data_IF_706369999495
#
_entry.id   IF_706369999495
#
_cell.length_a   1.000
_cell.length_b   1.000
_cell.length_c   1.000
_cell.angle_alpha   90.00
_cell.angle_beta   90.00
_cell.angle_gamma   90.00
#
_symmetry.space_group_name_H-M   'P 1'
#
loop_
_entity.id
_entity.type
_entity.pdbx_description
1 polymer ?
#
# COMPACT_ATOMS: atom_id res chain seq x y z
N UNK A 1 -8.60 -17.18 16.11
CA UNK A 1 -8.26 -15.76 15.61
C UNK A 1 -9.60 -14.92 16.20
N UNK A 2 -10.38 -15.88 16.78
CA UNK A 2 -11.47 -15.39 17.94
C UNK A 2 -11.08 -13.90 18.95
N UNK A 3 -9.64 -14.53 19.38
CA UNK A 3 -9.18 -13.68 20.89
C UNK A 3 -8.04 -12.72 20.20
N UNK A 4 -7.29 -12.65 18.91
CA UNK A 4 -6.81 -11.96 18.16
C UNK A 4 -6.81 -10.75 18.54
N UNK A 5 -6.08 -10.17 18.83
CA UNK A 5 -6.56 -8.51 18.57
C UNK A 5 -5.11 -7.84 17.95
N UNK A 6 -5.86 -6.86 17.41
CA UNK A 6 -4.95 -6.66 15.72
C UNK A 6 -4.57 -5.18 16.79
N UNK A 7 -2.77 -4.71 16.56
CA UNK A 7 -2.65 -3.69 16.39
C UNK A 7 -2.82 -2.88 15.16
N UNK A 8 -3.33 -1.52 15.13
CA UNK A 8 -3.56 -0.50 13.51
C UNK A 8 -2.59 0.42 13.99
N UNK A 9 -1.22 0.22 13.16
CA UNK A 9 -0.70 1.54 12.67
C UNK A 9 -0.97 2.29 11.22
N UNK A 10 -1.43 3.01 11.26
CA UNK A 10 -2.09 4.11 10.41
C UNK A 10 -1.44 5.42 9.82
N UNK A 11 -0.89 5.59 8.54
CA UNK A 11 -0.31 6.20 8.10
C UNK A 11 -1.02 7.28 6.98
N UNK A 12 -1.56 8.47 7.11
CA UNK A 12 -2.48 8.79 6.14
C UNK A 12 -1.61 9.88 5.58
N UNK A 13 -1.99 10.19 4.12
CA UNK A 13 -1.48 11.48 3.15
C UNK A 13 0.16 11.25 2.56
N UNK A 14 0.37 9.47 2.69
CA UNK A 14 1.56 9.33 2.03
C UNK A 14 1.39 9.36 0.65
N UNK A 15 2.50 10.64 -0.21
CA UNK A 15 2.27 11.82 -1.20
C UNK A 15 4.00 11.08 -2.03
N UNK A 16 4.62 11.00 -0.89
CA UNK A 16 6.27 10.80 -1.53
C UNK A 16 7.18 9.69 -1.10
N UNK A 17 8.00 9.16 -1.92
CA UNK A 17 8.78 8.58 -1.21
C UNK A 17 9.30 8.52 0.17
N UNK A 18 9.64 10.08 0.42
CA UNK A 18 10.82 10.57 1.67
C UNK A 18 9.87 9.60 3.31
N UNK A 19 8.06 10.08 2.66
CA UNK A 19 7.48 9.69 3.36
C UNK A 19 6.99 8.36 3.65
N UNK A 20 7.62 7.44 2.87
CA UNK A 20 7.39 5.59 2.40
C UNK A 20 8.71 5.42 3.23
N UNK A 21 9.32 6.29 3.14
CA UNK A 21 10.46 5.48 3.97
C UNK A 21 10.45 5.52 5.26
N UNK A 22 9.64 6.73 5.49
CA UNK A 22 9.90 7.06 7.17
C UNK A 22 8.78 5.93 7.73
N UNK A 23 8.12 5.27 7.37
CA UNK A 23 6.73 4.69 7.58
C UNK A 23 7.24 3.27 7.61
N UNK A 24 8.11 2.50 6.73
CA UNK A 24 8.86 1.70 6.46
C UNK A 24 10.28 1.55 8.14
N UNK A 25 10.63 2.85 8.22
CA UNK A 25 11.24 2.82 9.80
C UNK A 25 10.76 2.41 10.87
N UNK A 26 9.10 2.70 11.13
CA UNK A 26 8.38 2.48 11.94
C UNK A 26 8.00 1.02 11.71
N UNK A 27 7.76 0.49 10.62
CA UNK A 27 7.55 -0.98 10.21
C UNK A 27 8.42 -2.06 10.76
N UNK A 28 10.29 -1.10 10.64
CA UNK A 28 11.12 -2.47 10.71
C UNK A 28 10.93 -2.50 12.56
N UNK A 29 10.28 -1.28 13.43
CA UNK A 29 10.70 -1.95 14.52
C UNK A 29 9.07 -2.17 15.19
N UNK A 30 8.05 -2.40 14.26
CA UNK A 30 6.95 -3.34 14.54
C UNK A 30 6.33 -3.85 13.36
N UNK A 31 7.33 -4.85 12.80
CA UNK A 31 6.92 -5.60 11.80
C UNK A 31 5.46 -6.50 11.68
N UNK A 32 4.80 -6.08 10.64
CA UNK A 32 3.39 -7.01 10.49
C UNK A 32 2.56 -6.83 8.68
N UNK A 33 1.51 -7.16 8.80
CA UNK A 33 0.55 -7.00 7.72
C UNK A 33 0.79 -5.74 7.03
N UNK A 34 0.76 -5.73 5.63
CA UNK A 34 0.95 -4.20 5.35
C UNK A 34 -0.26 -3.68 4.26
N UNK A 35 -1.19 -3.10 4.47
CA UNK A 35 -2.35 -2.97 3.85
C UNK A 35 -2.00 -1.25 2.77
N UNK A 36 -2.29 -1.18 1.78
CA UNK A 36 -1.93 -0.05 1.11
C UNK A 36 -2.85 0.54 0.09
N UNK A 37 -2.83 2.09 0.18
CA UNK A 37 -4.03 2.46 -1.22
C UNK A 37 -3.54 3.58 -1.53
N UNK A 38 -2.54 3.20 -2.65
CA UNK A 38 -1.95 3.98 -3.37
C UNK A 38 -2.14 3.96 -4.48
N UNK A 39 -1.77 4.88 -5.51
CA UNK A 39 -2.34 4.93 -6.90
C UNK A 39 -1.00 5.39 -7.90
N UNK A 40 -0.11 6.09 -7.11
CA UNK A 40 0.55 6.45 -7.87
C UNK A 40 1.40 5.29 -8.21
N UNK A 41 1.97 4.46 -8.99
CA UNK A 41 2.84 3.45 -9.50
C UNK A 41 4.44 4.22 -9.07
N UNK A 42 4.78 4.66 -8.80
CA UNK A 42 6.37 4.82 -8.44
C UNK A 42 6.15 3.97 -6.74
N UNK A 43 5.29 5.26 -5.93
CA UNK A 43 5.37 5.05 -4.42
C UNK A 43 4.71 3.20 -4.63
N UNK A 44 3.88 2.87 -4.89
CA UNK A 44 3.04 1.10 -4.79
C UNK A 44 4.54 0.36 -5.34
N UNK A 45 5.15 0.78 -6.27
CA UNK A 45 6.12 -0.67 -6.67
C UNK A 45 7.28 -0.18 -5.49
N UNK A 46 8.09 1.18 -5.26
CA UNK A 46 8.68 1.14 -3.87
C UNK A 46 8.17 0.63 -2.57
N UNK A 47 7.07 0.54 -2.22
CA UNK A 47 6.46 -0.49 -1.02
C UNK A 47 6.74 -1.82 -1.49
N UNK A 48 6.35 -2.30 -2.58
CA UNK A 48 6.55 -3.83 -2.85
C UNK A 48 7.75 -4.46 -2.59
N UNK A 49 8.72 -3.13 -3.32
CA UNK A 49 10.13 -3.98 -3.48
C UNK A 49 10.21 -3.91 -2.17
N UNK A 50 10.25 -2.85 -1.01
CA UNK A 50 11.15 -2.78 0.43
C UNK A 50 10.01 -4.04 1.00
N UNK A 51 8.99 -4.10 1.00
CA UNK A 51 8.22 -5.41 1.45
C UNK A 51 8.53 -6.76 0.95
N UNK A 52 8.99 -7.23 -0.10
CA UNK A 52 9.57 -8.37 -0.25
C UNK A 52 10.90 -8.34 0.02
N UNK A 53 11.86 -7.14 0.42
CA UNK A 53 13.31 -7.22 1.12
C UNK A 53 13.11 -7.87 2.33
N UNK A 54 12.21 -6.96 2.88
CA UNK A 54 11.82 -7.56 4.45
C UNK A 54 11.23 -8.70 5.06
N UNK A 55 10.93 -9.27 3.53
CA UNK A 55 9.42 -10.33 3.60
C UNK A 55 8.59 -10.86 4.48
N UNK A 56 8.10 -8.98 4.30
CA UNK A 56 6.78 -9.19 5.13
C UNK A 56 5.70 -8.92 4.03
N UNK A 57 4.71 -9.84 4.41
CA UNK A 57 3.29 -9.62 3.52
C UNK A 57 2.48 -8.30 3.13
N UNK A 58 2.15 -7.94 2.33
CA UNK A 58 1.68 -6.69 1.26
C UNK A 58 0.59 -6.79 0.68
N UNK A 59 -0.45 -5.68 0.82
CA UNK A 59 -1.46 -5.91 -0.28
C UNK A 59 -2.11 -4.65 -0.33
N UNK A 60 -1.82 -4.34 -1.89
CA UNK A 60 -2.50 -3.08 -2.60
C UNK A 60 -4.34 -3.10 -1.93
N UNK A 61 -4.71 -2.40 -1.59
CA UNK A 61 -5.94 -2.90 -1.48
C UNK A 61 -6.73 -1.98 -2.56
N UNK A 62 -6.33 -0.89 -2.95
CA UNK A 62 -6.86 -0.02 -4.18
C UNK A 62 -6.81 -0.76 -5.97
N UNK A 63 -5.86 -2.31 -6.14
CA UNK A 63 -5.81 -2.60 -7.23
C UNK A 63 -6.56 -3.49 -7.79
N UNK A 64 -7.64 -4.39 -7.02
CA UNK A 64 -8.68 -5.00 -7.42
C UNK A 64 -9.82 -4.19 -7.49
N UNK A 65 -9.85 -3.02 -6.74
CA UNK A 65 -10.93 -2.18 -6.74
C UNK A 65 -10.74 -1.32 -8.62
N UNK A 66 -10.04 -0.87 -8.57
CA UNK A 66 -9.05 -0.32 -9.94
C UNK A 66 -9.39 -1.02 -11.14
N UNK A 67 -9.03 -2.05 -11.05
CA UNK A 67 -9.15 -3.42 -11.95
C UNK A 67 -10.54 -3.73 -12.49
N UNK A 68 -11.93 -3.51 -11.14
CA UNK A 68 -13.11 -3.53 -11.87
C UNK A 68 -13.66 -2.36 -12.43
N UNK A 69 -13.23 -1.20 -12.43
CA UNK A 69 -13.52 0.09 -12.78
C UNK A 69 -12.92 0.23 -13.89
N UNK A 70 -11.97 -0.63 -14.21
CA UNK A 70 -11.28 -0.57 -15.61
C UNK A 70 -12.29 -1.53 -16.52
N UNK A 71 -12.24 -2.76 -16.15
CA UNK A 71 -13.47 -3.57 -17.49
C UNK A 71 -14.47 -2.80 -16.85
N UNK A 72 -14.97 -2.26 -16.13
CA UNK A 72 -16.27 -1.71 -16.46
C UNK A 72 -16.72 -0.86 -17.05
N UNK A 73 -15.13 0.37 -17.61
CA UNK A 73 -15.74 1.75 -17.56
C UNK A 73 -15.19 1.45 -19.47
N UNK A 74 -14.63 0.52 -19.75
CA UNK A 74 -13.72 0.57 -20.77
C UNK A 74 -12.57 1.65 -21.28
N UNK A 75 -11.62 2.36 -20.18
CA UNK A 75 -10.91 2.98 -20.37
C UNK A 75 -10.20 2.67 -19.26
N UNK A 76 -8.62 2.94 -19.41
CA UNK A 76 -7.94 2.64 -18.57
C UNK A 76 -8.32 3.82 -17.71
N UNK A 77 -8.52 3.45 -16.04
CA UNK A 77 -8.93 4.61 -15.44
C UNK A 77 -7.55 6.13 -15.03
N UNK A 78 -7.39 6.63 -15.98
CA UNK A 78 -5.90 7.86 -16.06
C UNK A 78 -5.48 8.11 -14.68
N UNK A 79 -4.82 7.15 -14.26
CA UNK A 79 -4.15 7.11 -12.60
C UNK A 79 -3.52 8.95 -12.63
N UNK A 80 -4.53 9.30 -12.30
CA UNK A 80 -4.13 11.33 -12.45
C UNK A 80 -4.37 11.35 -11.24
N UNK A 81 -3.12 11.49 -10.52
CA UNK A 81 -3.28 12.31 -8.78
C UNK A 81 -3.25 13.86 -9.19
N UNK A 82 -4.73 14.37 -8.44
CA UNK A 82 -4.59 15.80 -8.34
C UNK A 82 -4.31 16.61 -6.99
#
# INVERSE_FOLDING_TARGET
YKDARAIEHIYPLIRTEKQVTKVFEDIEEEPGIILYTVVDQNLARGIDERCAAMGLPCVSVLEPVLAVFQSYLGTPAGRRVG
#
